data_IF_907883175846
#
_entry.id   IF_907883175846
#
_cell.length_a   1.000
_cell.length_b   1.000
_cell.length_c   1.000
_cell.angle_alpha   90.00
_cell.angle_beta   90.00
_cell.angle_gamma   90.00
#
_symmetry.space_group_name_H-M   'P 1'
#
loop_
_entity.id
_entity.type
_entity.pdbx_description
1 polymer ?
#
# COMPACT_ATOMS: atom_id res chain seq x y z
N UNK A 1 16.57 -4.17 -10.65
CA UNK A 1 16.14 -2.82 -10.38
C UNK A 1 14.96 -2.79 -11.23
N UNK A 2 13.77 -2.48 -10.98
CA UNK A 2 12.48 -2.55 -11.17
C UNK A 2 11.91 -0.81 -11.15
N UNK A 3 12.30 0.47 -12.31
CA UNK A 3 12.15 1.35 -12.10
C UNK A 3 10.37 1.73 -11.83
N UNK A 4 9.34 1.09 -12.49
CA UNK A 4 8.38 0.99 -11.84
C UNK A 4 7.85 1.27 -10.99
N UNK A 5 8.62 0.26 -9.57
CA UNK A 5 8.46 0.11 -8.75
C UNK A 5 8.47 1.35 -7.87
N UNK A 6 9.83 2.53 -7.86
CA UNK A 6 10.53 3.02 -7.25
C UNK A 6 9.64 4.66 -7.69
N UNK A 7 9.66 5.14 -8.84
CA UNK A 7 8.40 6.40 -9.64
C UNK A 7 6.81 6.00 -9.20
N UNK A 8 6.80 4.93 -9.51
CA UNK A 8 4.92 4.78 -9.11
C UNK A 8 5.18 5.37 -7.46
N UNK A 9 5.72 4.89 -7.03
CA UNK A 9 5.67 4.74 -5.73
C UNK A 9 5.20 5.88 -4.76
N UNK A 10 6.27 6.39 -5.38
CA UNK A 10 7.15 7.71 -5.15
C UNK A 10 5.66 9.22 -5.66
N UNK A 11 5.69 8.92 -6.61
CA UNK A 11 3.98 9.63 -6.93
C UNK A 11 2.62 9.33 -5.83
N UNK A 12 2.57 7.64 -6.03
CA UNK A 12 1.73 7.70 -4.93
C UNK A 12 1.78 8.33 -3.57
N UNK A 13 2.80 8.77 -2.77
CA UNK A 13 3.07 9.17 -1.96
C UNK A 13 2.70 10.36 -1.75
N UNK A 14 3.07 11.30 -2.93
CA UNK A 14 2.85 12.52 -2.80
C UNK A 14 1.33 12.64 -3.05
N UNK A 15 0.64 11.98 -4.07
CA UNK A 15 -0.88 12.35 -4.21
C UNK A 15 -1.70 11.94 -3.15
N UNK A 16 -1.22 10.75 -2.10
CA UNK A 16 -1.55 10.74 -0.97
C UNK A 16 -1.75 11.60 0.00
N UNK A 17 -0.24 12.28 -0.09
CA UNK A 17 0.02 12.88 0.86
C UNK A 17 -1.02 14.57 0.57
N UNK A 18 -0.97 15.08 -0.50
CA UNK A 18 -1.41 16.17 -1.39
C UNK A 18 -0.33 16.90 -1.69
N UNK A 19 -0.44 16.83 -3.31
CA UNK A 19 0.78 17.60 -3.90
C UNK A 19 1.01 19.48 -4.25
N UNK A 20 0.33 19.91 -3.03
CA UNK A 20 0.14 21.31 -3.50
C UNK A 20 0.71 21.48 -1.81
N UNK A 21 1.54 20.98 -0.83
CA UNK A 21 2.17 21.38 0.13
C UNK A 21 3.09 20.02 0.38
N UNK A 22 4.88 20.86 0.70
CA UNK A 22 5.66 19.57 1.50
C UNK A 22 5.36 18.96 2.29
N UNK A 23 4.56 19.48 3.19
CA UNK A 23 3.97 18.77 4.85
C UNK A 23 3.01 17.56 4.16
N UNK A 24 1.82 17.76 3.36
CA UNK A 24 1.33 16.76 2.68
C UNK A 24 2.25 15.82 1.97
N UNK A 25 3.13 16.09 1.17
CA UNK A 25 4.61 15.07 0.75
C UNK A 25 5.13 14.43 1.67
N UNK A 26 5.54 14.92 2.96
CA UNK A 26 6.03 14.36 3.99
C UNK A 26 5.55 13.34 4.65
N UNK A 27 4.45 13.56 4.98
CA UNK A 27 3.39 12.92 5.54
C UNK A 27 3.02 11.68 4.64
N UNK A 28 2.49 11.75 3.60
CA UNK A 28 2.17 10.85 2.36
C UNK A 28 3.19 9.74 2.01
N UNK A 29 4.38 10.63 1.87
CA UNK A 29 5.84 9.37 2.12
C UNK A 29 5.97 8.65 3.58
N UNK A 30 5.80 9.00 4.61
CA UNK A 30 5.30 7.92 5.61
C UNK A 30 4.51 7.35 5.95
N UNK A 31 3.23 7.66 5.51
CA UNK A 31 2.55 6.64 5.35
C UNK A 31 2.44 5.55 4.43
N UNK A 32 2.84 5.73 3.17
CA UNK A 32 2.93 4.26 1.92
C UNK A 32 4.50 3.71 2.52
N UNK A 33 5.37 4.31 3.34
CA UNK A 33 6.85 3.63 4.04
C UNK A 33 6.01 2.80 4.45
N UNK A 34 5.22 3.07 6.07
CA UNK A 34 4.98 2.55 6.63
C UNK A 34 3.73 1.08 6.40
N UNK A 35 2.80 1.49 5.63
CA UNK A 35 1.91 0.73 5.22
C UNK A 35 2.67 -0.66 3.56
N UNK A 36 3.98 -0.09 3.45
CA UNK A 36 4.75 -0.81 2.41
C UNK A 36 5.40 -1.78 3.78
N UNK A 37 5.86 -1.68 4.75
CA UNK A 37 6.45 -2.52 5.58
C UNK A 37 5.58 -3.32 6.15
N UNK A 38 4.30 -2.79 6.37
CA UNK A 38 3.66 -3.48 7.37
C UNK A 38 2.77 -4.53 6.31
N UNK A 39 2.16 -4.37 4.83
CA UNK A 39 1.76 -5.17 4.16
C UNK A 39 2.61 -6.46 3.55
N UNK A 40 3.76 -7.04 4.33
CA UNK A 40 4.37 -8.74 4.01
C UNK A 40 3.83 -9.32 5.04
N UNK A 41 3.96 -8.56 6.38
CA UNK A 41 3.59 -9.45 7.36
C UNK A 41 2.23 -9.38 7.53
N UNK A 42 1.54 -8.29 7.26
CA UNK A 42 -0.19 -8.69 7.58
C UNK A 42 -0.74 -9.51 6.24
N UNK A 43 0.15 -9.65 5.43
CA UNK A 43 -0.71 -10.14 4.11
C UNK A 43 -0.07 -11.83 4.21
N UNK A 44 1.20 -12.26 4.75
CA UNK A 44 1.39 -13.70 5.11
C UNK A 44 0.46 -13.92 6.58
N UNK A 45 0.10 -13.09 7.79
CA UNK A 45 -0.48 -13.02 8.91
C UNK A 45 -2.24 -13.92 8.50
N UNK A 46 -2.42 -12.89 7.58
CA UNK A 46 -4.24 -13.29 6.52
C UNK A 46 -3.81 -14.73 5.87
N UNK A 47 -2.69 -14.85 4.95
CA UNK A 47 -3.11 -16.28 3.93
C UNK A 47 -2.92 -17.43 5.48
N UNK A 48 -2.07 -16.84 6.26
CA UNK A 48 -1.25 -18.23 7.19
C UNK A 48 -3.14 -18.11 8.20
N UNK A 49 -3.89 -16.93 8.30
CA UNK A 49 -5.32 -17.21 8.85
C UNK A 49 -6.31 -17.96 8.40
N UNK A 50 -6.14 -18.01 6.81
CA UNK A 50 -7.18 -18.33 5.91
C UNK A 50 -6.86 -19.63 5.64
N UNK A 51 -5.96 -20.22 5.72
CA UNK A 51 -5.21 -21.74 5.34
C UNK A 51 -5.02 -22.45 6.73
N UNK A 52 -5.33 -21.84 7.95
CA UNK A 52 -4.90 -22.47 9.33
C UNK A 52 -6.12 -23.92 9.10
N UNK A 53 -6.89 -24.27 8.88
CA UNK A 53 -7.21 -24.88 8.67
C UNK A 53 -7.17 -26.40 7.37
N UNK A 54 -6.25 -25.24 6.38
CA UNK A 54 -6.26 -26.66 5.41
C UNK A 54 -4.82 -27.67 5.72
N UNK A 55 -4.63 -28.56 5.09
CA UNK A 55 -3.41 -29.66 5.29
C UNK A 55 -2.00 -28.69 5.14
N UNK A 56 -1.42 -29.23 5.70
CA UNK A 56 0.08 -28.35 5.33
C UNK A 56 0.93 -28.73 4.26
N UNK A 57 0.45 -29.73 3.34
CA UNK A 57 0.96 -30.27 2.35
C UNK A 57 -0.15 -29.98 1.06
N UNK A 58 -0.90 -29.28 1.20
CA UNK A 58 -2.00 -28.93 -0.18
C UNK A 58 -1.28 -27.88 -0.96
N UNK A 59 -1.35 -28.20 -2.40
CA UNK A 59 -0.47 -27.64 -3.44
C UNK A 59 -1.15 -25.85 -3.46
N UNK A 60 -2.26 -26.29 -3.02
CA UNK A 60 -3.23 -24.54 -2.78
C UNK A 60 -2.46 -23.57 -1.83
N UNK A 61 -2.22 -24.21 -0.44
CA UNK A 61 -1.56 -23.34 0.81
C UNK A 61 -0.40 -22.61 0.21
N UNK A 62 0.52 -23.39 -0.67
CA UNK A 62 1.79 -23.33 -1.21
C UNK A 62 1.57 -22.38 -2.49
N UNK A 63 0.66 -22.14 -3.05
CA UNK A 63 0.47 -21.24 -4.24
C UNK A 63 0.04 -19.94 -3.53
N UNK A 64 -0.86 -19.77 -2.29
CA UNK A 64 -1.32 -18.94 -1.81
C UNK A 64 -0.30 -18.19 -0.91
N UNK A 65 0.48 -18.95 -0.05
CA UNK A 65 2.23 -18.24 0.44
C UNK A 65 2.93 -18.03 -0.66
N UNK A 66 3.33 -18.49 -1.73
CA UNK A 66 4.07 -17.75 -3.22
C UNK A 66 3.54 -16.08 -3.50
N UNK A 67 2.17 -16.27 -3.15
CA UNK A 67 1.21 -15.14 -3.42
C UNK A 67 1.15 -13.68 -2.91
N UNK A 68 1.80 -14.34 -1.23
CA UNK A 68 2.01 -13.02 -0.04
C UNK A 68 2.89 -12.24 -0.78
N UNK A 69 4.17 -12.44 -1.61
CA UNK A 69 5.43 -11.39 -2.22
C UNK A 69 4.44 -10.71 -2.62
N UNK A 70 3.03 -10.14 -3.31
CA UNK A 70 2.76 -9.77 -4.22
C UNK A 70 2.03 -8.72 -3.25
N UNK A 71 1.43 -9.15 -2.49
CA UNK A 71 0.71 -8.45 -1.09
C UNK A 71 1.06 -6.37 -0.97
N UNK A 72 2.42 -6.07 -1.40
CA UNK A 72 2.75 -5.00 -1.21
C UNK A 72 1.70 -4.20 -2.42
N UNK A 73 2.25 -4.52 -3.68
CA UNK A 73 1.54 -3.85 -4.86
C UNK A 73 -0.30 -3.54 -4.38
N UNK A 74 -0.76 -4.68 -3.88
CA UNK A 74 -2.03 -4.94 -4.22
C UNK A 74 -2.66 -3.88 -2.69
N UNK A 75 -1.89 -3.96 -1.53
CA UNK A 75 -1.93 -3.14 -0.33
C UNK A 75 -1.93 -1.40 -1.01
N UNK A 76 -0.76 -1.04 -1.82
CA UNK A 76 -0.49 0.32 -2.44
C UNK A 76 -1.51 1.05 -3.52
N UNK A 77 -2.21 -0.37 -4.21
CA UNK A 77 -3.24 -0.08 -4.87
C UNK A 77 -4.48 -0.05 -4.54
N UNK A 78 -4.78 -0.87 -3.45
CA UNK A 78 -5.91 -0.61 -2.43
C UNK A 78 -5.90 1.04 -1.70
N UNK A 79 -4.71 1.12 -1.39
CA UNK A 79 -4.43 2.58 -0.50
C UNK A 79 -4.84 3.62 -1.46
N UNK A 80 -4.38 3.71 -2.67
CA UNK A 80 -4.42 4.81 -3.92
C UNK A 80 -5.78 4.51 -4.17
N UNK A 81 -6.76 4.13 -4.28
CA UNK A 81 -8.23 3.72 -4.65
C UNK A 81 -9.10 4.32 -3.26
N UNK A 82 -8.57 3.97 -2.25
CA UNK A 82 -9.36 4.41 -1.41
C UNK A 82 -9.32 6.05 -0.92
N UNK A 83 -7.99 6.61 -1.19
CA UNK A 83 -7.67 7.90 -0.92
C UNK A 83 -7.89 8.75 -2.09
N UNK A 84 -7.75 7.93 -3.20
CA UNK A 84 -8.88 9.19 -4.21
C UNK A 84 -10.26 9.24 -4.37
N UNK A 85 -10.74 7.75 -3.56
CA UNK A 85 -12.33 7.57 -3.20
C UNK A 85 -12.58 8.61 -2.54
N UNK A 86 -11.66 9.17 -1.04
CA UNK A 86 -12.33 10.08 -0.10
C UNK A 86 -11.90 11.08 0.13
N UNK A 87 -10.44 11.46 -0.22
CA UNK A 87 -9.52 12.16 0.13
C UNK A 87 -8.52 12.56 -1.49
N UNK A 88 -9.73 13.30 -2.49
CA UNK A 88 -9.51 13.53 -3.60
C UNK A 88 -8.38 14.56 -3.89
N UNK A 89 -8.34 15.07 -2.97
CA UNK A 89 -7.14 16.61 -2.66
C UNK A 89 -5.66 16.59 -2.18
N UNK A 90 -5.80 14.66 -1.54
CA UNK A 90 -4.87 14.51 -0.41
C UNK A 90 -5.39 14.55 0.96
N UNK A 91 -4.51 13.67 2.45
CA UNK A 91 -4.72 14.10 3.23
C UNK A 91 -4.84 15.04 4.24
N UNK A 92 -3.56 16.01 3.58
CA UNK A 92 -3.33 17.40 3.89
C UNK A 92 -3.64 17.90 2.68
N UNK A 93 -4.78 18.56 2.39
CA UNK A 93 -5.06 19.81 1.23
C UNK A 93 -4.28 21.04 1.59
N UNK A 94 -4.14 21.42 0.70
CA UNK A 94 -3.11 23.23 0.43
C UNK A 94 -4.76 24.21 0.65
N UNK A 95 -3.80 25.10 1.85
CA UNK A 95 -4.76 26.18 2.37
C UNK A 95 -4.39 27.40 1.08
N UNK A 96 -5.87 27.24 0.13
CA UNK A 96 -5.58 28.37 -1.30
C UNK A 96 -5.78 29.61 -0.61
N UNK A 97 -5.28 30.63 -1.13
CA UNK A 97 -4.68 32.09 0.09
C UNK A 97 -6.35 32.50 -0.79
N UNK A 98 -7.15 32.77 -0.54
CA UNK A 98 -7.92 34.03 -1.43
C UNK A 98 -7.47 35.38 -1.13
#
# INVERSE_FOLDING_TARGET
YNPLRFTFLIWVMVIIGGSGNNWGAVLGGFFIWFFWIEAEPIGLWLIETLTAGMDPQSAIRAHLLEGAAHMRLMTVGLILLLTLRYAPEGLIPEKKRL
#
